data_IF_980507465158
#
_entry.id   IF_980507465158
#
_cell.length_a   1.000
_cell.length_b   1.000
_cell.length_c   1.000
_cell.angle_alpha   90.00
_cell.angle_beta   90.00
_cell.angle_gamma   90.00
#
_symmetry.space_group_name_H-M   'P 1'
#
loop_
_entity.id
_entity.type
_entity.pdbx_description
1 polymer ?
#
# COMPACT_ATOMS: atom_id res chain seq x y z
N UNK A 1 23.67 -53.88 12.68
CA UNK A 1 23.24 -53.01 11.33
C UNK A 1 21.48 -53.58 11.05
N UNK A 2 21.08 -52.60 11.04
CA UNK A 2 20.86 -51.08 10.76
C UNK A 2 19.80 -50.18 11.47
N UNK A 3 19.50 -49.32 12.39
CA UNK A 3 18.03 -48.93 12.85
C UNK A 3 18.05 -47.73 11.51
N UNK A 4 16.52 -47.81 11.34
CA UNK A 4 15.88 -46.86 10.86
C UNK A 4 15.48 -45.47 11.64
N UNK A 5 16.35 -44.77 11.52
CA UNK A 5 16.14 -43.20 12.16
C UNK A 5 15.25 -42.31 11.79
N UNK A 6 13.74 -42.40 12.22
CA UNK A 6 12.28 -41.73 11.66
C UNK A 6 11.93 -39.95 12.10
N UNK A 7 13.80 -39.74 12.52
CA UNK A 7 13.73 -38.31 13.01
C UNK A 7 14.38 -37.10 11.88
N UNK A 8 14.05 -37.25 10.60
CA UNK A 8 14.39 -36.49 9.60
C UNK A 8 13.02 -35.72 9.00
N UNK A 9 11.83 -34.78 9.56
CA UNK A 9 11.25 -34.18 9.02
C UNK A 9 11.75 -32.68 9.18
N UNK A 10 12.68 -32.15 7.85
CA UNK A 10 12.98 -30.76 8.05
C UNK A 10 11.74 -29.73 8.25
N UNK A 11 12.01 -28.48 8.84
CA UNK A 11 11.01 -27.25 8.72
C UNK A 11 9.84 -27.46 7.56
N UNK A 12 8.81 -27.81 7.46
CA UNK A 12 7.89 -27.85 5.91
C UNK A 12 7.67 -26.26 6.15
N UNK A 13 8.32 -25.64 5.12
CA UNK A 13 8.29 -24.32 4.35
C UNK A 13 6.41 -24.10 4.28
N UNK A 14 5.78 -23.42 4.47
CA UNK A 14 4.69 -23.07 4.02
C UNK A 14 4.64 -22.62 2.98
N UNK A 15 3.40 -23.81 2.31
CA UNK A 15 3.07 -23.65 1.03
C UNK A 15 2.85 -22.31 0.79
N UNK A 16 3.16 -21.91 -0.73
CA UNK A 16 2.82 -20.99 -1.40
C UNK A 16 1.47 -21.18 -2.13
N UNK A 17 0.70 -20.21 -1.36
CA UNK A 17 -0.78 -20.57 -1.69
C UNK A 17 -0.92 -20.74 -2.92
N UNK A 18 -1.71 -21.18 -4.11
CA UNK A 18 -2.37 -20.84 -5.48
C UNK A 18 -2.56 -19.54 -5.73
N UNK A 19 -2.55 -18.99 -6.63
CA UNK A 19 -2.74 -17.69 -7.53
C UNK A 19 -4.21 -17.53 -7.57
N UNK A 20 -4.94 -16.78 -6.83
CA UNK A 20 -6.40 -16.97 -6.64
C UNK A 20 -7.29 -17.16 -5.65
N UNK A 21 -6.29 -16.98 -4.39
CA UNK A 21 -7.21 -17.11 -3.25
C UNK A 21 -6.65 -15.91 -2.34
N UNK A 22 -7.56 -14.81 -2.87
CA UNK A 22 -8.04 -13.32 -2.36
C UNK A 22 -8.03 -13.40 -0.72
N UNK A 23 -7.03 -13.41 0.19
CA UNK A 23 -6.52 -13.38 1.66
C UNK A 23 -7.62 -12.99 2.02
N UNK A 24 -9.04 -13.00 2.17
CA UNK A 24 -10.37 -12.74 2.71
C UNK A 24 -9.93 -12.08 4.59
N UNK A 25 -8.71 -12.42 4.99
CA UNK A 25 -8.48 -12.11 6.17
C UNK A 25 -7.84 -10.77 6.34
N UNK A 26 -7.30 -10.43 5.44
CA UNK A 26 -6.03 -8.73 5.30
C UNK A 26 -7.28 -7.69 5.36
N UNK A 27 -8.35 -7.63 4.79
CA UNK A 27 -9.58 -6.64 4.75
C UNK A 27 -9.32 -6.02 6.05
N UNK A 28 -10.18 -6.68 6.97
CA UNK A 28 -10.24 -6.39 8.76
C UNK A 28 -8.98 -5.82 8.95
N UNK A 29 -7.92 -5.73 8.95
CA UNK A 29 -6.56 -5.08 9.19
C UNK A 29 -6.89 -4.17 8.84
N UNK A 30 -6.63 -3.74 7.29
CA UNK A 30 -6.43 -2.94 6.59
C UNK A 30 -7.89 -1.84 6.51
N UNK A 31 -8.75 -2.10 7.03
CA UNK A 31 -9.86 -1.04 7.41
C UNK A 31 -9.96 -0.66 8.75
N UNK A 32 -9.11 -1.96 9.73
CA UNK A 32 -8.44 -1.00 11.06
C UNK A 32 -7.41 0.01 10.76
N UNK A 33 -6.40 -0.05 10.30
CA UNK A 33 -5.26 0.46 9.71
C UNK A 33 -5.29 1.71 8.91
N UNK A 34 -6.84 1.95 8.04
CA UNK A 34 -7.27 3.14 7.56
C UNK A 34 -7.74 4.04 8.87
N UNK A 35 -8.12 3.62 9.66
CA UNK A 35 -9.00 4.20 10.49
C UNK A 35 -7.65 5.03 11.51
N UNK A 36 -7.14 4.36 12.04
CA UNK A 36 -5.75 5.02 12.60
C UNK A 36 -5.16 6.30 12.02
N UNK A 37 -5.33 6.35 10.23
CA UNK A 37 -5.44 7.63 9.93
C UNK A 37 -4.37 7.55 8.39
N UNK A 38 -4.94 8.84 7.78
CA UNK A 38 -4.81 8.60 5.92
C UNK A 38 -3.46 8.13 5.56
N UNK A 39 -2.45 8.23 6.37
CA UNK A 39 -0.59 7.41 6.56
C UNK A 39 -1.15 5.53 6.35
N UNK A 40 -1.76 5.10 6.54
CA UNK A 40 -2.05 3.67 6.25
C UNK A 40 -2.69 2.88 5.46
N UNK A 41 -3.88 4.25 5.06
CA UNK A 41 -4.75 4.24 3.70
C UNK A 41 -4.28 3.28 2.59
N UNK A 42 -4.86 2.54 2.23
CA UNK A 42 -4.27 1.88 0.85
C UNK A 42 -5.72 1.78 0.13
N UNK A 43 -5.55 2.37 -1.32
CA UNK A 43 -6.40 1.64 -1.90
C UNK A 43 -6.25 0.83 -2.36
N UNK A 44 -7.11 -0.63 -2.73
CA UNK A 44 -6.84 -1.69 -3.79
C UNK A 44 -8.13 -1.56 -4.76
N UNK A 45 -7.91 -1.94 -5.60
CA UNK A 45 -9.33 -1.57 -7.14
C UNK A 45 -9.42 -0.44 -7.29
N UNK A 46 -10.79 -0.27 -7.78
CA UNK A 46 -11.25 0.89 -8.42
C UNK A 46 -11.56 2.53 -7.76
N UNK A 47 -11.15 2.91 -7.96
CA UNK A 47 -10.98 4.50 -7.39
C UNK A 47 -11.96 4.51 -6.04
N UNK A 48 -11.20 4.98 -5.70
CA UNK A 48 -12.36 5.40 -4.10
C UNK A 48 -13.08 6.99 -4.70
N UNK A 49 -14.22 6.88 -4.12
CA UNK A 49 -15.10 7.74 -3.75
C UNK A 49 -14.58 8.99 -3.47
N UNK A 50 -14.89 10.20 -4.02
CA UNK A 50 -14.17 11.65 -3.39
C UNK A 50 -14.86 12.14 -1.79
N UNK A 51 -14.29 13.22 -1.07
CA UNK A 51 -14.70 13.54 -0.09
C UNK A 51 -16.17 14.22 -0.45
N UNK A 52 -17.17 14.12 0.53
CA UNK A 52 -18.39 14.37 0.18
C UNK A 52 -17.84 15.96 0.11
N UNK A 53 -19.10 16.63 -0.39
CA UNK A 53 -18.99 17.95 -0.91
C UNK A 53 -20.05 18.70 0.32
N UNK A 54 -19.69 20.11 1.13
CA UNK A 54 -20.28 20.36 1.83
C UNK A 54 -22.09 21.10 1.72
N UNK A 55 -22.36 20.47 0.48
CA UNK A 55 -24.00 21.16 0.58
C UNK A 55 -24.60 18.90 0.32
N UNK A 56 -24.17 18.15 0.68
CA UNK A 56 -24.57 16.77 0.37
C UNK A 56 -23.92 15.99 1.29
N UNK A 57 -25.22 15.01 2.41
CA UNK A 57 -25.43 14.54 3.13
C UNK A 57 -24.86 12.86 3.14
N UNK A 58 -24.84 13.33 1.40
CA UNK A 58 -24.91 11.62 0.52
C UNK A 58 -23.28 11.92 -0.41
N UNK A 59 -22.28 11.06 -0.04
CA UNK A 59 -21.22 10.54 -1.23
C UNK A 59 -22.15 10.69 -2.70
N UNK A 60 -21.89 11.93 -3.13
CA UNK A 60 -22.08 11.74 -4.63
C UNK A 60 -21.17 10.58 -4.83
N UNK A 61 -22.44 9.66 -5.66
CA UNK A 61 -21.34 8.46 -6.09
C UNK A 61 -21.09 9.00 -7.55
N UNK A 62 -19.42 8.93 -7.60
CA UNK A 62 -19.38 9.54 -9.46
C UNK A 62 -17.69 10.74 -9.19
N UNK A 63 -17.77 11.67 -8.39
CA UNK A 63 -17.05 12.75 -8.02
C UNK A 63 -15.65 12.03 -7.53
N UNK A 64 -14.79 12.00 -8.67
CA UNK A 64 -13.37 11.77 -7.85
C UNK A 64 -12.44 12.86 -7.38
N UNK A 65 -11.79 12.39 -6.37
CA UNK A 65 -10.83 12.89 -5.43
C UNK A 65 -9.88 13.72 -6.65
N UNK A 66 -9.50 15.10 -7.51
CA UNK A 66 -8.59 15.14 -8.19
C UNK A 66 -7.26 15.13 -7.48
N UNK A 67 -7.11 14.93 -6.33
CA UNK A 67 -5.80 14.74 -5.60
C UNK A 67 -5.38 12.82 -5.66
N UNK A 68 -6.20 11.99 -6.08
CA UNK A 68 -6.20 10.78 -5.65
C UNK A 68 -5.78 10.29 -7.46
N UNK A 69 -4.59 9.79 -7.43
CA UNK A 69 -3.65 9.18 -8.88
C UNK A 69 -3.60 7.60 -8.47
N UNK A 70 -3.84 7.19 -9.35
CA UNK A 70 -3.64 5.24 -9.20
C UNK A 70 -1.52 5.50 -9.40
N UNK A 71 -1.37 4.16 -8.74
CA UNK A 71 0.02 4.77 -8.45
C UNK A 71 1.00 3.99 -9.69
N UNK A 72 -0.09 3.06 -10.20
CA UNK A 72 -0.21 2.45 -11.89
C UNK A 72 0.05 3.44 -12.92
N UNK A 73 -0.64 4.91 -12.77
CA UNK A 73 -0.84 6.05 -13.72
C UNK A 73 0.76 6.98 -12.80
N UNK A 74 1.43 6.94 -12.24
CA UNK A 74 2.15 7.40 -11.64
C UNK A 74 3.53 7.03 -12.95
N UNK A 75 3.72 7.67 -13.64
CA UNK A 75 4.61 7.79 -14.77
C UNK A 75 5.03 8.69 -15.78
N UNK A 76 5.85 9.08 -16.65
CA UNK A 76 6.08 10.04 -17.54
C UNK A 76 6.08 11.37 -16.43
N UNK A 77 5.17 12.49 -17.40
CA UNK A 77 4.79 13.60 -16.64
C UNK A 77 4.42 13.51 -15.56
N UNK A 78 3.17 12.84 -15.21
CA UNK A 78 2.41 12.99 -13.72
C UNK A 78 3.19 12.65 -12.56
N UNK A 79 4.83 11.32 -12.87
CA UNK A 79 5.64 11.47 -11.83
C UNK A 79 6.66 12.44 -11.46
N UNK A 80 7.21 13.59 -12.83
CA UNK A 80 7.55 14.89 -12.71
C UNK A 80 6.75 15.78 -11.94
N UNK A 81 5.47 15.94 -12.53
CA UNK A 81 4.65 17.11 -12.28
C UNK A 81 4.84 16.74 -10.36
N UNK A 82 4.27 15.87 -10.27
CA UNK A 82 3.99 15.37 -8.67
C UNK A 82 5.63 15.57 -7.94
N UNK A 83 6.69 15.03 -8.41
CA UNK A 83 7.97 15.52 -7.99
C UNK A 83 8.16 17.31 -7.73
N UNK A 84 7.65 18.03 -8.53
CA UNK A 84 7.96 19.22 -8.89
C UNK A 84 7.24 19.68 -7.47
N UNK A 85 5.61 19.41 -7.69
CA UNK A 85 4.89 19.55 -6.75
C UNK A 85 5.57 19.66 -5.06
N UNK A 86 5.86 18.75 -4.81
CA UNK A 86 6.17 18.20 -3.32
C UNK A 86 7.53 19.17 -3.42
N UNK A 87 8.17 19.19 -4.28
CA UNK A 87 9.45 19.98 -4.03
C UNK A 87 9.17 21.61 -3.68
N UNK A 88 8.23 21.85 -4.59
CA UNK A 88 7.61 23.59 -4.11
C UNK A 88 6.90 23.73 -3.24
N UNK A 89 6.43 22.51 -2.48
CA UNK A 89 5.78 22.41 -1.17
C UNK A 89 6.78 22.26 0.03
N UNK A 90 7.83 21.40 -0.56
CA UNK A 90 9.25 21.67 0.48
C UNK A 90 9.85 23.08 0.87
N UNK A 91 9.99 23.77 -0.72
CA UNK A 91 10.85 25.17 -0.79
C UNK A 91 11.90 24.77 -1.30
N UNK A 92 12.51 23.90 -1.85
CA UNK A 92 13.16 23.57 -3.22
C UNK A 92 13.11 23.80 -3.85
N UNK A 93 14.29 24.06 -4.85
CA UNK A 93 14.52 24.23 -6.44
C UNK A 93 15.26 23.21 -7.20
N UNK A 94 15.76 22.34 -6.66
CA UNK A 94 16.59 21.33 -7.02
C UNK A 94 15.43 20.03 -7.45
N UNK A 95 15.30 19.65 -8.72
CA UNK A 95 14.22 18.37 -8.87
C UNK A 95 14.50 16.83 -7.98
N UNK A 96 15.46 17.21 -7.81
CA UNK A 96 16.34 15.78 -7.32
C UNK A 96 15.80 15.37 -6.03
N UNK A 97 15.71 16.80 -4.97
CA UNK A 97 15.15 16.49 -3.70
C UNK A 97 13.79 16.18 -3.82
N UNK A 98 13.14 16.76 -4.63
CA UNK A 98 11.24 16.74 -4.89
C UNK A 98 11.23 15.09 -5.55
N UNK A 99 12.18 14.44 -6.70
CA UNK A 99 12.19 13.26 -6.76
C UNK A 99 12.08 12.12 -5.64
N UNK A 100 13.12 12.62 -4.63
CA UNK A 100 13.67 11.69 -3.59
C UNK A 100 12.98 11.58 -2.66
N UNK A 101 12.29 13.26 -2.27
CA UNK A 101 11.41 13.15 -1.38
C UNK A 101 9.79 12.37 -1.64
N UNK A 102 9.41 12.29 -2.75
CA UNK A 102 8.64 11.56 -3.13
C UNK A 102 8.93 9.92 -3.34
N UNK A 103 9.69 9.42 -3.83
CA UNK A 103 10.10 8.44 -3.72
C UNK A 103 10.25 7.99 -2.35
N UNK A 104 10.98 8.08 -1.32
CA UNK A 104 11.07 7.92 0.03
C UNK A 104 9.59 8.04 0.79
N UNK A 105 8.53 8.66 0.54
CA UNK A 105 7.22 8.94 0.93
C UNK A 105 6.51 7.99 0.57
N UNK A 106 6.77 7.26 -1.05
CA UNK A 106 5.96 6.28 -1.56
C UNK A 106 6.51 5.04 -0.49
N UNK A 107 7.66 4.92 -0.38
CA UNK A 107 8.30 3.73 0.07
C UNK A 107 8.06 3.60 2.04
N UNK A 108 8.10 5.07 2.39
CA UNK A 108 7.16 5.18 4.03
C UNK A 108 5.88 4.62 4.06
N UNK A 109 4.90 4.96 3.06
CA UNK A 109 4.03 4.36 3.29
C UNK A 109 3.56 2.89 2.84
N UNK A 110 4.14 2.28 2.01
CA UNK A 110 4.01 0.56 1.72
C UNK A 110 4.90 -0.20 2.93
N UNK A 111 6.07 0.45 3.45
CA UNK A 111 6.63 -0.06 4.45
C UNK A 111 6.03 0.17 6.25
N UNK A 112 4.88 1.58 5.99
CA UNK A 112 3.76 1.32 7.71
C UNK A 112 2.87 0.64 7.06
N UNK A 113 2.25 0.32 6.14
CA UNK A 113 1.23 -0.48 5.53
C UNK A 113 2.04 -2.13 6.28
N UNK A 114 2.87 -2.50 5.71
CA UNK A 114 3.19 -4.15 6.19
C UNK A 114 4.16 -3.87 7.33
N UNK A 115 4.29 -3.22 8.27
CA UNK A 115 5.09 -3.22 9.20
C UNK A 115 3.54 -3.49 10.18
N UNK A 116 2.29 -2.65 9.85
CA UNK A 116 1.30 -2.36 10.22
C UNK A 116 0.16 -3.21 10.44
N UNK A 117 0.16 -4.49 9.38
CA UNK A 117 -0.23 -5.33 8.97
C UNK A 117 0.56 -6.66 9.83
N UNK A 118 1.97 -6.54 10.13
CA UNK A 118 3.01 -7.50 10.96
C UNK A 118 2.56 -7.27 12.32
N UNK A 119 2.26 -5.84 12.75
CA UNK A 119 1.76 -5.88 14.19
C UNK A 119 0.69 -6.20 14.78
N UNK A 120 -0.46 -6.11 14.27
CA UNK A 120 -1.50 -5.68 14.08
C UNK A 120 -2.19 -7.70 14.05
N UNK A 121 -1.72 -8.59 13.19
CA UNK A 121 -1.93 -9.61 12.56
C UNK A 121 -1.43 -10.39 12.21
N UNK A 122 0.14 -10.25 12.93
CA UNK A 122 1.11 -11.55 12.84
C UNK A 122 1.48 -11.97 10.84
N UNK A 123 0.63 -10.91 10.54
CA UNK A 123 0.77 -11.65 8.88
C UNK A 123 1.63 -10.30 8.27
N UNK A 124 2.52 -10.64 7.19
CA UNK A 124 3.18 -9.59 6.20
C UNK A 124 2.23 -9.89 4.83
N UNK A 125 1.96 -8.70 4.29
CA UNK A 125 1.41 -8.87 2.71
C UNK A 125 3.06 -9.22 1.62
N UNK A 126 2.34 -10.02 1.07
CA UNK A 126 3.63 -10.63 -0.45
C UNK A 126 3.66 -9.29 -1.20
N UNK A 127 4.71 -8.50 -1.06
CA UNK A 127 4.64 -7.55 -1.83
C UNK A 127 5.87 -8.03 -3.35
N UNK A 128 5.76 -9.40 -3.58
CA UNK A 128 7.05 -9.76 -4.89
C UNK A 128 5.98 -8.88 -5.63
N UNK A 129 6.58 -8.99 -6.93
CA UNK A 129 5.76 -8.32 -8.35
C UNK A 129 5.46 -9.72 -8.57
N UNK A 130 4.21 -9.81 -9.23
CA UNK A 130 3.55 -10.78 -9.65
C UNK A 130 3.58 -10.62 -11.26
#
# INVERSE_FOLDING_TARGET
MTGTDPRRRGPRLPRRSAPGEHDTGLGPVLDHLAAIGPHFTLHHGSEPPGPPLPSSTEPAAGETDPAFHPLADLRGALLADTAADIGRRIGTTDPRVGASTLHLGLAARLWSAALGCAVLAGRVPDLAPH
#
